data_IF_899907399507
#
_entry.id   IF_899907399507
#
_cell.length_a   1.000
_cell.length_b   1.000
_cell.length_c   1.000
_cell.angle_alpha   90.00
_cell.angle_beta   90.00
_cell.angle_gamma   90.00
#
_symmetry.space_group_name_H-M   'P 1'
#
loop_
_entity.id
_entity.type
_entity.pdbx_description
1 polymer ?
#
# COMPACT_ATOMS: atom_id res chain seq x y z
N UNK A 1 3.14 5.54 -28.30
CA UNK A 1 4.24 5.55 -26.85
C UNK A 1 3.71 5.15 -25.21
N UNK A 2 3.85 3.56 -25.20
CA UNK A 2 3.52 3.72 -23.72
C UNK A 2 4.43 3.87 -23.13
N UNK A 3 3.95 4.42 -22.05
CA UNK A 3 5.21 5.62 -21.00
C UNK A 3 4.68 4.32 -20.15
N UNK A 4 6.40 3.58 -19.81
CA UNK A 4 6.93 2.88 -18.99
C UNK A 4 6.48 3.75 -17.26
N UNK A 5 5.33 2.85 -16.81
CA UNK A 5 5.47 3.82 -15.24
C UNK A 5 6.58 3.07 -14.35
N UNK A 6 7.17 3.81 -13.47
CA UNK A 6 8.19 3.22 -12.38
C UNK A 6 8.13 2.02 -11.58
N UNK A 7 8.07 1.22 -11.40
CA UNK A 7 7.87 0.49 -10.19
C UNK A 7 8.26 0.22 -9.04
N UNK A 8 7.87 -0.41 -8.15
CA UNK A 8 8.85 -1.03 -6.53
C UNK A 8 8.44 -2.08 -6.81
N UNK A 9 9.18 -3.05 -5.97
CA UNK A 9 9.26 -4.31 -5.68
C UNK A 9 9.17 -4.73 -3.64
N UNK A 10 7.94 -4.74 -3.39
CA UNK A 10 8.70 -5.34 -2.35
C UNK A 10 8.87 -6.14 -1.53
N UNK A 11 9.89 -5.92 -1.00
CA UNK A 11 10.96 -6.51 -0.62
C UNK A 11 10.88 -7.22 0.94
N UNK A 12 9.95 -6.39 1.82
CA UNK A 12 9.83 -7.16 3.05
C UNK A 12 8.55 -6.71 3.45
N UNK A 13 7.74 -7.62 4.28
CA UNK A 13 6.25 -7.37 5.12
C UNK A 13 6.04 -6.29 5.34
N UNK A 14 5.15 -5.74 4.42
CA UNK A 14 4.56 -4.08 4.69
C UNK A 14 4.34 -3.99 6.28
N UNK A 15 4.30 -2.96 7.11
CA UNK A 15 3.69 -2.82 8.28
C UNK A 15 2.37 -2.85 8.14
N UNK A 16 1.63 -3.24 8.85
CA UNK A 16 -0.38 -2.77 8.98
C UNK A 16 -1.20 -3.83 9.79
N UNK A 17 -2.39 -3.29 9.87
CA UNK A 17 -3.23 -4.34 10.62
C UNK A 17 -4.13 -5.34 10.01
N UNK A 18 -4.23 -5.72 8.60
CA UNK A 18 -4.06 -6.81 7.86
C UNK A 18 -3.51 -7.79 8.71
N UNK A 19 -4.41 -9.19 8.43
CA UNK A 19 -3.89 -10.02 9.17
C UNK A 19 -2.69 -10.64 8.39
N UNK A 20 -1.57 -11.49 9.18
CA UNK A 20 0.16 -11.21 8.63
C UNK A 20 0.18 -11.91 6.98
N UNK A 21 -0.73 -13.04 6.92
CA UNK A 21 -0.99 -13.99 5.92
C UNK A 21 -1.15 -12.55 4.46
N UNK A 22 -1.47 -11.87 5.09
CA UNK A 22 -2.58 -11.01 3.59
C UNK A 22 -1.54 -9.98 3.39
N UNK A 23 -0.96 -9.71 4.64
CA UNK A 23 0.89 -8.99 4.03
C UNK A 23 1.64 -9.04 4.05
N UNK A 24 2.16 -10.65 3.78
CA UNK A 24 3.41 -11.15 3.68
C UNK A 24 2.97 -11.66 1.84
N UNK A 25 1.57 -11.83 1.23
CA UNK A 25 0.86 -11.81 0.26
C UNK A 25 1.71 -11.01 -0.63
N UNK A 26 2.18 -9.59 -0.27
CA UNK A 26 2.54 -8.93 -1.06
C UNK A 26 4.41 -8.78 -1.59
N UNK A 27 4.74 -9.57 -0.58
CA UNK A 27 6.15 -9.62 -0.85
C UNK A 27 6.55 -10.35 -2.14
N UNK A 28 7.10 -9.79 -2.56
CA UNK A 28 8.07 -9.99 -3.83
C UNK A 28 7.06 -9.26 -4.90
N UNK A 29 5.91 -8.85 -5.10
CA UNK A 29 5.37 -7.91 -6.22
C UNK A 29 5.66 -6.87 -6.75
N UNK A 30 5.88 -6.56 -7.79
CA UNK A 30 5.84 -5.59 -8.47
C UNK A 30 4.60 -4.50 -8.84
N UNK A 31 4.98 -3.41 -8.30
CA UNK A 31 3.71 -2.35 -7.90
C UNK A 31 3.97 -1.27 -9.41
N UNK A 32 3.43 -0.80 -9.75
CA UNK A 32 3.87 -0.07 -11.13
C UNK A 32 2.84 1.42 -10.13
N UNK A 33 3.97 2.44 -10.03
CA UNK A 33 3.77 4.45 -9.16
C UNK A 33 2.67 4.44 -10.27
N UNK A 34 1.94 5.69 -9.41
CA UNK A 34 1.13 6.50 -9.70
C UNK A 34 2.35 7.42 -10.03
N UNK A 35 2.41 8.19 -11.53
CA UNK A 35 3.17 8.82 -12.92
C UNK A 35 3.42 9.94 -11.87
N UNK A 36 3.09 10.92 -11.06
CA UNK A 36 3.31 12.14 -10.38
C UNK A 36 3.41 11.72 -8.84
N UNK A 37 3.75 10.68 -8.31
CA UNK A 37 4.38 10.83 -6.65
C UNK A 37 5.46 9.51 -6.63
N UNK A 38 6.63 9.54 -7.17
CA UNK A 38 7.54 9.07 -6.70
C UNK A 38 7.93 9.25 -5.35
N UNK A 39 8.30 8.61 -4.24
CA UNK A 39 8.91 8.58 -2.92
C UNK A 39 8.16 10.11 -2.25
N UNK A 40 7.49 10.15 -1.66
CA UNK A 40 7.05 11.75 -0.58
C UNK A 40 7.45 11.21 0.46
N UNK A 41 7.63 12.54 1.43
CA UNK A 41 7.22 12.56 2.57
C UNK A 41 6.09 12.92 3.08
N UNK A 42 5.10 11.85 3.73
CA UNK A 42 4.03 12.04 4.06
C UNK A 42 3.90 12.47 5.82
N UNK A 43 3.43 13.69 5.82
CA UNK A 43 3.40 14.00 7.43
C UNK A 43 2.10 13.04 7.26
N UNK A 44 1.87 11.53 8.13
CA UNK A 44 0.84 11.09 8.66
C UNK A 44 0.85 12.09 10.00
N UNK A 45 0.03 13.45 10.17
CA UNK A 45 -0.38 13.75 11.12
C UNK A 45 -2.00 12.56 11.22
N UNK A 46 -2.30 12.64 12.43
CA UNK A 46 -3.15 11.15 12.54
C UNK A 46 -4.55 11.84 11.91
N UNK A 47 -4.72 12.09 10.55
CA UNK A 47 -5.43 11.86 9.86
C UNK A 47 -6.90 10.81 10.05
N UNK A 48 -6.93 10.26 10.72
CA UNK A 48 -8.49 9.94 10.99
C UNK A 48 -8.87 9.74 12.36
N UNK A 49 -8.68 11.61 12.64
CA UNK A 49 -9.91 11.59 14.23
C UNK A 49 -10.81 11.97 12.98
N UNK A 50 -11.80 11.06 12.57
CA UNK A 50 -13.08 11.05 11.65
C UNK A 50 -13.60 9.99 10.89
N UNK A 51 -12.87 8.59 11.10
CA UNK A 51 -13.57 7.58 10.66
C UNK A 51 -13.91 6.03 11.87
N UNK A 52 -15.14 6.23 12.02
CA UNK A 52 -15.82 4.87 13.00
C UNK A 52 -15.02 3.55 12.39
N UNK A 53 -14.21 3.59 12.59
CA UNK A 53 -14.01 1.49 11.88
C UNK A 53 -13.42 0.96 13.18
N UNK A 54 -14.00 0.40 13.29
CA UNK A 54 -13.81 -0.75 14.82
C UNK A 54 -12.48 -1.28 15.06
N UNK A 55 -11.58 -0.94 14.20
CA UNK A 55 -9.86 -1.81 14.22
C UNK A 55 -8.79 -0.14 14.45
N UNK A 56 -9.15 1.25 13.72
CA UNK A 56 -8.21 2.13 14.12
C UNK A 56 -8.12 2.79 15.44
N UNK A 57 -9.08 2.57 16.50
CA UNK A 57 -8.66 2.71 17.80
C UNK A 57 -7.93 1.78 18.71
N UNK A 58 -7.45 0.44 17.88
CA UNK A 58 -5.96 -0.34 18.63
C UNK A 58 -4.61 0.38 17.90
N UNK A 59 -4.86 0.94 17.11
CA UNK A 59 -3.71 2.16 16.84
C UNK A 59 -3.40 3.03 16.84
N UNK A 60 -4.62 3.66 17.42
CA UNK A 60 -4.84 4.98 17.82
C UNK A 60 -3.50 4.95 19.71
N UNK A 61 -4.36 3.89 20.26
CA UNK A 61 -3.83 3.08 21.52
C UNK A 61 -1.98 2.86 21.51
N UNK A 62 -1.82 2.36 20.46
CA UNK A 62 -0.23 1.85 20.39
C UNK A 62 0.27 2.86 19.69
N UNK A 63 0.35 4.01 19.58
CA UNK A 63 0.99 4.86 18.03
C UNK A 63 0.18 6.21 18.48
N UNK A 64 0.76 6.81 19.91
CA UNK A 64 1.06 8.11 19.92
C UNK A 64 2.36 8.85 19.77
N UNK A 65 2.54 8.68 18.28
CA UNK A 65 3.91 9.48 17.37
C UNK A 65 3.14 9.51 16.60
N UNK A 66 3.06 11.08 15.97
CA UNK A 66 3.00 11.04 14.42
C UNK A 66 4.55 10.99 13.59
N UNK A 67 4.52 9.83 13.03
CA UNK A 67 5.64 9.31 12.43
C UNK A 67 5.02 10.22 10.88
N UNK A 68 6.84 10.72 10.19
CA UNK A 68 6.69 10.96 9.50
C UNK A 68 6.93 9.75 8.43
N UNK A 69 5.99 9.25 7.17
CA UNK A 69 6.27 8.36 7.05
C UNK A 69 6.71 8.82 5.43
N UNK A 70 8.10 8.22 4.44
CA UNK A 70 8.41 8.17 3.30
C UNK A 70 8.15 7.07 2.69
N UNK A 71 7.27 7.16 1.93
CA UNK A 71 6.47 5.87 0.75
C UNK A 71 6.19 6.16 -0.36
N UNK A 72 5.99 5.02 -1.25
CA UNK A 72 5.32 4.79 -2.05
C UNK A 72 3.54 5.00 -2.53
N UNK A 73 3.42 5.70 -3.69
CA UNK A 73 1.66 5.69 -4.08
C UNK A 73 1.48 4.74 -5.21
N UNK A 74 0.34 3.80 -4.74
CA UNK A 74 0.34 2.38 -5.72
C UNK A 74 -1.55 2.46 -6.10
N UNK A 75 -1.96 3.06 -6.93
CA UNK A 75 -3.30 3.11 -6.74
C UNK A 75 -3.59 1.59 -6.43
N UNK A 76 -4.89 1.67 -5.55
CA UNK A 76 -5.39 0.90 -4.64
C UNK A 76 -5.97 0.02 -4.94
N UNK A 77 -6.92 0.09 -6.23
CA UNK A 77 -7.68 -0.99 -7.00
C UNK A 77 -6.59 -2.33 -7.82
N UNK A 78 -5.98 -1.18 -8.55
CA UNK A 78 -4.61 -1.35 -9.30
C UNK A 78 -3.63 -3.04 -8.51
N UNK A 79 -3.16 -2.56 -7.58
CA UNK A 79 -2.39 -3.10 -6.50
C UNK A 79 -3.08 -4.35 -6.07
N UNK A 80 -4.31 -4.39 -5.83
CA UNK A 80 -5.26 -5.71 -5.72
C UNK A 80 -5.66 -6.24 -6.16
N UNK A 81 -5.66 -5.95 -7.94
CA UNK A 81 -5.90 -6.78 -9.11
C UNK A 81 -3.93 -7.52 -9.05
N UNK A 82 -2.79 -6.51 -8.89
CA UNK A 82 -2.08 -7.78 -9.15
C UNK A 82 -1.72 -8.53 -8.02
N UNK A 83 -1.80 -7.91 -6.86
CA UNK A 83 -1.98 -9.31 -5.95
C UNK A 83 -3.05 -10.06 -6.39
N UNK A 84 -4.05 -9.90 -6.96
CA UNK A 84 -5.07 -11.57 -7.13
C UNK A 84 -4.75 -12.31 -7.78
N UNK A 85 -3.39 -11.82 -9.19
CA UNK A 85 -2.71 -12.82 -9.97
C UNK A 85 -1.97 -13.77 -9.05
N UNK A 86 -1.63 -13.33 -7.89
CA UNK A 86 0.01 -14.08 -7.37
C UNK A 86 -1.27 -14.38 -6.20
N UNK A 87 -2.10 -14.02 -4.98
CA UNK A 87 -2.66 -14.61 -4.21
C UNK A 87 -4.32 -14.24 -4.28
N UNK A 88 -5.28 -15.04 -4.70
CA UNK A 88 -6.73 -14.93 -4.66
C UNK A 88 -7.46 -14.79 -3.32
N UNK A 89 -6.72 -14.87 -2.64
CA UNK A 89 -6.97 -15.09 -1.25
C UNK A 89 -7.08 -14.24 -0.58
N UNK A 90 -5.99 -13.29 -0.70
CA UNK A 90 -5.67 -12.06 -0.05
C UNK A 90 -6.09 -10.89 -0.44
N UNK A 91 -6.53 -11.34 -2.27
CA UNK A 91 -6.86 -9.73 -2.62
C UNK A 91 -8.50 -10.19 -2.29
N UNK A 92 -9.25 -10.98 -2.31
CA UNK A 92 -10.80 -11.38 -1.87
C UNK A 92 -10.49 -10.70 -0.19
N UNK A 93 -9.93 -11.10 0.50
CA UNK A 93 -9.70 -10.11 2.08
C UNK A 93 -9.91 -8.89 1.93
N UNK A 94 -9.10 -7.97 0.69
CA UNK A 94 -9.16 -6.63 1.03
C UNK A 94 -10.55 -6.31 -0.06
N UNK A 95 -11.31 -6.92 -0.75
CA UNK A 95 -12.17 -6.65 -1.38
C UNK A 95 -13.06 -6.61 -0.65
N UNK A 96 -13.55 -7.62 0.75
CA UNK A 96 -14.55 -7.91 1.60
C UNK A 96 -14.09 -7.33 2.81
N UNK A 97 -12.58 -6.72 3.40
CA UNK A 97 -12.19 -6.20 4.40
C UNK A 97 -12.41 -4.32 4.67
N UNK A 98 -12.14 -4.14 3.33
CA UNK A 98 -11.84 -2.69 2.89
C UNK A 98 -12.26 -1.75 1.75
N UNK A 99 -13.76 -2.18 1.36
CA UNK A 99 -14.14 -1.86 -0.10
C UNK A 99 -13.83 -0.01 -0.11
N UNK A 100 -14.54 0.82 0.79
CA UNK A 100 -13.56 1.63 0.67
C UNK A 100 -12.67 2.51 0.10
N UNK A 101 -11.86 1.64 0.87
CA UNK A 101 -10.08 1.76 0.47
C UNK A 101 -9.40 1.60 -1.12
N UNK A 102 -10.79 0.89 -2.07
CA UNK A 102 -10.48 0.22 -3.22
C UNK A 102 -11.47 1.30 -4.26
N UNK A 103 -11.98 2.23 -3.87
CA UNK A 103 -12.64 3.14 -4.37
C UNK A 103 -11.55 3.80 -5.36
N UNK A 104 -12.40 4.79 -6.93
CA UNK A 104 -11.47 5.00 -7.54
C UNK A 104 -10.81 6.18 -7.26
N UNK A 105 -9.42 6.11 -7.59
CA UNK A 105 -8.41 7.38 -7.57
C UNK A 105 -7.91 7.13 -5.70
N UNK A 106 -8.30 6.14 -5.18
CA UNK A 106 -7.38 6.17 -3.82
C UNK A 106 -6.25 5.05 -4.07
N UNK A 107 -5.42 5.56 -3.32
CA UNK A 107 -4.04 4.55 -3.11
C UNK A 107 -3.46 3.82 -1.92
N UNK A 108 -2.74 3.16 -2.03
CA UNK A 108 -2.20 2.71 -1.06
C UNK A 108 -0.71 3.37 -1.21
N UNK A 109 -0.23 2.85 0.32
CA UNK A 109 1.00 4.10 0.49
C UNK A 109 2.17 2.58 1.44
N UNK A 110 3.04 2.26 0.50
CA UNK A 110 3.95 0.71 0.56
C UNK A 110 5.26 2.16 0.97
N UNK A 111 5.70 1.58 2.93
CA UNK A 111 6.69 2.89 2.65
C UNK A 111 8.13 1.75 2.61
N UNK A 112 8.97 3.01 1.91
CA UNK A 112 10.04 3.30 1.06
C UNK A 112 11.24 1.95 1.90
N UNK A 113 10.87 1.37 3.15
CA UNK A 113 11.98 0.51 3.89
C UNK A 113 11.74 -0.63 3.04
N UNK A 114 10.49 -1.23 2.85
CA UNK A 114 10.00 -2.28 2.84
C UNK A 114 9.73 -2.73 1.17
N UNK A 115 10.39 -1.45 0.26
CA UNK A 115 10.15 -1.44 -1.03
C UNK A 115 11.74 -0.98 -1.69
N UNK A 116 11.90 -1.31 -3.23
CA UNK A 116 12.77 -1.53 -3.62
C UNK A 116 12.40 -0.80 -5.20
N UNK A 117 13.32 0.63 -5.42
CA UNK A 117 12.71 0.73 -6.84
C UNK A 117 13.17 -0.23 -7.87
N UNK A 118 12.43 -0.19 -8.90
CA UNK A 118 12.94 -1.11 -10.39
C UNK A 118 13.65 0.00 -11.13
N UNK A 119 14.74 -0.58 -11.71
CA UNK A 119 15.15 0.37 -12.78
C UNK A 119 14.17 0.56 -14.06
N UNK A 120 14.27 1.37 -14.56
CA UNK A 120 13.40 1.73 -15.52
C UNK A 120 13.67 0.86 -17.09
N UNK A 121 13.20 -0.40 -17.47
CA UNK A 121 13.88 -0.89 -18.21
C UNK A 121 14.13 -2.10 -17.92
N UNK A 122 14.33 -2.65 -16.82
CA UNK A 122 14.34 -4.20 -17.03
C UNK A 122 13.43 -5.21 -17.66
N UNK A 123 13.74 -5.37 -18.81
CA UNK A 123 13.93 -6.77 -19.98
C UNK A 123 12.25 -7.17 -19.79
#
# INVERSE_FOLDING_TARGET
>A
MSEQLPAVRIVAVPPGEAPLWVREAWVGLELPLVRYLSSRKFLCAGVLSGSRSRFGWLWDLLRGRTETITGYMIDAALAVDILCASSPAAAAWWRENTPDLLAPKRCFIFHADVCRMLPEGSI
#
